data_IF_119288825323
#
_entry.id   IF_119288825323
#
_cell.length_a   1.000
_cell.length_b   1.000
_cell.length_c   1.000
_cell.angle_alpha   90.00
_cell.angle_beta   90.00
_cell.angle_gamma   90.00
#
_symmetry.space_group_name_H-M   'P 1'
#
loop_
_entity.id
_entity.type
_entity.pdbx_description
1 polymer ?
#
# COMPACT_ATOMS: atom_id res chain seq x y z
N UNK A 1 57.21 38.38 15.06
CA UNK A 1 57.01 36.32 15.23
C UNK A 1 56.76 35.81 16.34
N UNK A 2 55.47 35.24 16.48
CA UNK A 2 54.58 35.14 17.58
C UNK A 2 53.07 34.95 17.00
N UNK A 3 52.34 35.91 16.94
CA UNK A 3 50.87 36.37 17.29
C UNK A 3 50.18 36.15 15.46
N UNK A 4 51.04 36.42 14.62
CA UNK A 4 50.49 35.59 13.49
C UNK A 4 50.73 34.41 12.99
N UNK A 5 51.03 33.47 13.55
CA UNK A 5 51.14 31.87 13.41
C UNK A 5 50.26 30.90 14.16
N UNK A 6 49.29 32.07 15.25
CA UNK A 6 48.19 31.22 16.18
C UNK A 6 46.91 31.30 15.57
N UNK A 7 46.52 32.36 15.23
CA UNK A 7 45.78 33.17 13.96
C UNK A 7 45.08 31.96 12.95
N UNK A 8 46.22 31.43 12.26
CA UNK A 8 45.64 30.35 11.03
C UNK A 8 45.54 29.10 11.34
N UNK A 9 45.94 28.53 12.56
CA UNK A 9 45.35 26.98 13.18
C UNK A 9 43.99 27.22 13.75
N UNK A 10 43.56 28.05 14.38
CA UNK A 10 41.56 27.98 15.07
C UNK A 10 40.73 28.21 13.83
N UNK A 11 41.04 28.71 12.34
CA UNK A 11 40.31 28.87 11.29
C UNK A 11 39.67 27.48 10.63
N UNK A 12 41.01 26.61 10.83
CA UNK A 12 40.64 25.29 10.52
C UNK A 12 40.02 24.41 10.87
N UNK A 13 39.27 24.57 12.31
CA UNK A 13 38.97 23.66 13.16
C UNK A 13 37.38 23.51 12.87
N UNK A 14 36.81 24.66 11.78
CA UNK A 14 35.25 24.87 12.01
C UNK A 14 34.61 24.01 10.81
N UNK A 15 35.72 23.54 10.18
CA UNK A 15 34.98 23.00 8.44
C UNK A 15 35.27 21.38 8.17
N UNK A 16 35.62 21.02 9.69
CA UNK A 16 35.87 18.98 9.80
C UNK A 16 34.47 18.75 10.68
N UNK A 17 33.23 19.20 11.02
CA UNK A 17 32.79 18.78 12.04
C UNK A 17 30.99 19.01 11.48
N UNK A 18 30.87 18.91 10.12
CA UNK A 18 29.37 19.20 9.99
C UNK A 18 29.16 18.76 8.37
N UNK A 19 29.76 17.04 8.65
CA UNK A 19 29.62 16.33 7.57
C UNK A 19 29.43 14.77 8.09
N UNK A 20 28.19 14.49 8.04
CA UNK A 20 27.46 12.94 8.71
C UNK A 20 26.94 13.19 9.92
N UNK A 21 26.14 13.75 10.55
CA UNK A 21 24.87 13.05 11.16
C UNK A 21 23.59 13.29 10.07
N UNK A 22 23.35 12.95 9.04
CA UNK A 22 22.49 12.85 8.11
C UNK A 22 21.79 11.28 8.65
N UNK A 23 20.58 11.74 9.09
CA UNK A 23 19.37 10.73 9.35
C UNK A 23 19.37 9.02 9.67
N UNK A 24 19.27 9.17 10.84
CA UNK A 24 19.06 7.63 11.56
C UNK A 24 17.58 8.63 12.73
N UNK A 25 16.66 8.23 11.87
CA UNK A 25 16.13 9.22 12.55
C UNK A 25 14.53 9.29 11.50
N UNK A 26 14.86 8.28 10.10
CA UNK A 26 13.74 8.53 9.24
C UNK A 26 12.90 7.32 10.24
N UNK A 27 11.73 8.16 11.25
CA UNK A 27 10.76 7.49 11.62
C UNK A 27 10.23 6.42 10.47
N UNK A 28 10.45 5.19 10.90
CA UNK A 28 9.93 3.78 10.17
C UNK A 28 7.99 4.51 10.12
N UNK A 29 7.52 5.35 9.32
CA UNK A 29 6.65 5.63 8.82
C UNK A 29 6.18 4.53 8.27
N UNK A 30 4.90 3.38 8.77
CA UNK A 30 4.35 2.26 8.49
C UNK A 30 3.86 3.07 7.21
N UNK A 31 4.41 2.26 5.90
CA UNK A 31 3.64 3.07 4.40
C UNK A 31 2.28 2.79 4.82
N UNK A 32 1.40 3.36 4.26
CA UNK A 32 0.04 3.22 4.22
C UNK A 32 -0.12 2.14 3.70
N UNK A 33 -1.25 1.30 4.32
CA UNK A 33 -1.50 -0.70 3.87
C UNK A 33 -1.57 -0.91 2.59
N UNK A 34 -1.85 0.04 1.59
CA UNK A 34 -1.95 -0.28 0.34
C UNK A 34 -0.52 0.02 -0.55
N UNK A 35 0.31 0.47 0.15
CA UNK A 35 1.81 1.18 -0.61
C UNK A 35 2.64 -0.43 0.34
N UNK A 36 2.24 -1.13 0.44
CA UNK A 36 3.15 -2.25 0.85
C UNK A 36 3.71 -3.11 0.28
N UNK A 37 4.97 -3.18 -0.34
CA UNK A 37 5.98 -3.95 -1.73
C UNK A 37 5.03 -4.58 -2.37
N UNK A 38 4.00 -5.98 -1.73
CA UNK A 38 3.90 -6.59 -2.19
C UNK A 38 2.72 -6.08 -2.90
N UNK A 39 2.18 -5.46 -3.18
CA UNK A 39 0.60 -4.74 -3.27
C UNK A 39 1.12 -3.91 -4.59
N UNK A 40 2.51 -3.15 -4.36
CA UNK A 40 3.07 -2.22 -5.44
C UNK A 40 3.70 -3.11 -6.80
N UNK A 41 4.46 -4.34 -6.15
CA UNK A 41 5.11 -5.13 -6.73
C UNK A 41 3.53 -5.67 -7.87
N UNK A 42 2.96 -6.28 -7.10
CA UNK A 42 1.55 -6.96 -8.02
C UNK A 42 0.75 -6.14 -9.11
N UNK A 43 0.38 -4.55 -8.92
CA UNK A 43 -0.12 -3.94 -9.50
C UNK A 43 1.00 -3.27 -11.24
N UNK A 44 1.99 -3.66 -10.91
CA UNK A 44 3.15 -3.81 -11.81
C UNK A 44 3.03 -5.13 -12.80
N UNK A 45 2.64 -5.98 -11.96
CA UNK A 45 2.58 -7.41 -12.57
C UNK A 45 1.39 -7.60 -13.38
N UNK A 46 0.56 -6.89 -13.65
CA UNK A 46 -0.86 -6.48 -14.10
C UNK A 46 -0.36 -6.19 -15.85
N UNK A 47 0.62 -5.87 -16.20
CA UNK A 47 1.33 -4.65 -16.89
C UNK A 47 0.29 -4.36 -18.00
N UNK A 48 -0.17 -3.47 -17.91
CA UNK A 48 -0.93 -2.26 -17.85
C UNK A 48 -0.49 -1.09 -19.09
N UNK A 49 -0.61 -0.64 -20.69
CA UNK A 49 -0.29 0.67 -20.93
C UNK A 49 -0.35 1.53 -20.37
N UNK A 50 0.45 2.65 -20.46
CA UNK A 50 -0.18 4.65 -19.88
C UNK A 50 -1.50 5.24 -19.68
N UNK A 51 -2.33 4.27 -20.59
CA UNK A 51 -3.88 4.87 -20.67
C UNK A 51 -4.36 3.85 -19.19
N UNK A 52 -4.23 2.18 -19.40
CA UNK A 52 -4.68 1.49 -18.46
C UNK A 52 -4.73 2.16 -17.46
N UNK A 53 -2.69 2.11 -17.27
CA UNK A 53 -2.80 2.57 -15.29
C UNK A 53 -3.14 4.52 -15.09
N UNK A 54 -3.87 5.31 -15.97
CA UNK A 54 -4.54 6.52 -15.95
C UNK A 54 -6.25 5.57 -14.88
N UNK A 55 -6.78 5.10 -15.23
CA UNK A 55 -8.19 4.87 -15.41
C UNK A 55 -7.83 3.60 -13.99
N UNK A 56 -6.51 2.48 -14.33
CA UNK A 56 -6.37 2.20 -12.60
C UNK A 56 -6.16 2.80 -11.54
N UNK A 57 -5.06 4.31 -11.91
CA UNK A 57 -4.80 4.84 -10.72
C UNK A 57 -6.17 5.82 -10.05
N UNK A 58 -7.29 6.27 -11.24
CA UNK A 58 -8.69 6.36 -11.01
C UNK A 58 -9.23 5.32 -9.84
N UNK A 59 -9.18 4.35 -10.55
CA UNK A 59 -10.14 3.89 -10.13
C UNK A 59 -9.88 3.06 -8.39
N UNK A 60 -8.55 2.83 -8.14
CA UNK A 60 -8.05 2.93 -6.95
C UNK A 60 -8.10 3.40 -6.31
N UNK A 61 -7.68 4.99 -6.64
CA UNK A 61 -7.67 6.04 -5.73
C UNK A 61 -9.37 6.72 -5.08
N UNK A 62 -10.22 6.41 -6.23
CA UNK A 62 -12.23 6.09 -5.79
C UNK A 62 -12.06 5.23 -5.09
N UNK A 63 -11.75 3.80 -5.30
CA UNK A 63 -12.28 3.04 -3.85
C UNK A 63 -11.76 3.32 -2.72
N UNK A 64 -10.29 3.55 -2.64
CA UNK A 64 -9.51 4.29 -1.47
C UNK A 64 -10.37 5.21 -0.60
N UNK A 65 -10.60 6.45 -1.28
CA UNK A 65 -10.92 7.63 -0.53
C UNK A 65 -12.62 7.52 -0.53
N UNK A 66 -13.32 6.61 -1.33
CA UNK A 66 -14.63 6.26 -0.94
C UNK A 66 -14.68 5.51 0.40
N UNK A 67 -14.18 4.83 0.69
CA UNK A 67 -13.82 3.59 1.82
C UNK A 67 -13.69 4.71 3.15
N UNK A 68 -12.25 4.96 2.60
CA UNK A 68 -11.75 6.00 4.25
C UNK A 68 -12.78 6.69 4.20
N UNK A 69 -12.82 7.54 3.04
CA UNK A 69 -14.18 9.09 3.54
C UNK A 69 -15.62 8.34 4.37
N UNK A 70 -16.26 7.30 3.86
CA UNK A 70 -17.22 6.57 4.36
C UNK A 70 -17.05 6.25 5.91
N UNK A 71 -16.04 5.56 6.30
CA UNK A 71 -15.34 4.69 6.98
C UNK A 71 -15.14 5.83 8.46
N UNK A 72 -14.40 7.58 8.05
CA UNK A 72 -14.55 7.84 9.18
C UNK A 72 -15.84 8.67 9.57
N UNK A 73 -16.54 8.88 8.23
CA UNK A 73 -17.97 9.47 8.37
C UNK A 73 -18.73 8.56 9.58
N UNK A 74 -18.65 7.30 9.12
CA UNK A 74 -19.46 6.49 10.06
C UNK A 74 -18.65 6.68 11.73
N UNK A 75 -17.40 7.01 12.15
CA UNK A 75 -16.75 6.77 13.19
C UNK A 75 -17.46 8.12 13.99
N UNK A 76 -17.03 9.35 12.94
CA UNK A 76 -17.82 10.62 13.54
C UNK A 76 -19.10 10.56 13.88
N UNK A 77 -20.05 9.93 13.29
CA UNK A 77 -21.25 9.79 13.43
C UNK A 77 -21.76 8.51 14.42
N UNK A 78 -20.69 7.98 14.85
CA UNK A 78 -20.75 7.03 15.84
C UNK A 78 -21.95 6.11 15.62
N UNK A 79 -22.13 5.42 14.75
CA UNK A 79 -22.81 4.51 13.94
C UNK A 79 -23.04 3.38 14.57
N UNK A 80 -23.95 2.58 14.83
CA UNK A 80 -24.16 1.29 15.28
C UNK A 80 -23.34 0.34 14.10
N UNK A 81 -22.72 -0.62 14.68
CA UNK A 81 -22.37 -1.80 13.97
C UNK A 81 -21.61 -1.67 12.87
N UNK A 82 -20.20 -0.86 12.93
CA UNK A 82 -19.03 -0.25 12.17
C UNK A 82 -18.86 -1.21 11.59
N UNK A 83 -18.26 -2.60 12.24
CA UNK A 83 -17.69 -3.62 11.22
C UNK A 83 -18.62 -4.11 10.28
N UNK A 84 -19.68 -4.53 10.24
CA UNK A 84 -20.66 -5.18 9.06
C UNK A 84 -20.99 -3.67 8.10
N UNK A 85 -21.08 -2.61 8.56
CA UNK A 85 -21.62 -1.19 7.78
C UNK A 85 -20.10 -1.23 6.87
N UNK A 86 -18.73 -1.51 7.34
CA UNK A 86 -17.21 -1.14 7.27
C UNK A 86 -17.00 -2.29 5.52
N UNK A 87 -17.73 -3.45 5.92
CA UNK A 87 -17.83 -4.07 4.56
C UNK A 87 -18.79 -4.52 3.58
N UNK A 88 -19.57 -3.36 3.85
CA UNK A 88 -21.15 -3.25 3.14
C UNK A 88 -20.25 -1.94 2.03
N UNK A 89 -19.63 -0.83 2.78
CA UNK A 89 -18.55 -0.03 1.98
C UNK A 89 -18.09 -0.76 1.02
N UNK A 90 -16.97 -1.23 2.02
CA UNK A 90 -15.63 -2.14 1.07
C UNK A 90 -16.28 -3.29 -0.28
N UNK A 91 -17.56 -3.53 0.15
CA UNK A 91 -18.21 -4.52 -1.17
C UNK A 91 -18.47 -3.33 -1.89
N UNK A 92 -19.07 -2.57 -1.56
CA UNK A 92 -20.03 -1.66 -2.72
C UNK A 92 -18.28 -0.66 -4.07
N UNK A 93 -18.07 -0.32 -2.98
CA UNK A 93 -16.80 0.73 -3.34
C UNK A 93 -15.50 -0.27 -4.78
N UNK A 94 -15.47 -1.45 -3.95
CA UNK A 94 -14.69 -2.76 -4.86
C UNK A 94 -15.21 -2.99 -5.87
N UNK A 95 -17.01 -3.69 -5.95
CA UNK A 95 -17.77 -3.55 -6.98
C UNK A 95 -17.56 -2.03 -8.08
N UNK A 96 -17.29 -0.87 -8.20
CA UNK A 96 -17.20 0.23 -9.05
C UNK A 96 -16.06 -0.20 -9.25
N UNK A 97 -15.17 -0.20 -8.75
CA UNK A 97 -13.48 -0.41 -9.08
C UNK A 97 -13.50 -1.37 -9.88
N UNK A 98 -13.98 -2.85 -9.23
CA UNK A 98 -14.04 -3.79 -10.70
C UNK A 98 -14.72 -3.89 -12.08
N UNK A 99 -15.66 -3.55 -11.50
CA UNK A 99 -16.61 -2.38 -13.28
C UNK A 99 -16.04 -1.97 -14.43
N UNK A 100 -14.80 -0.77 -13.55
CA UNK A 100 -13.64 0.10 -14.57
C UNK A 100 -12.91 -0.86 -14.92
N UNK A 101 -12.55 -2.01 -13.91
CA UNK A 101 -11.05 -2.56 -14.28
C UNK A 101 -11.60 -3.92 -15.73
N UNK A 102 -12.59 -4.10 -15.49
CA UNK A 102 -13.28 -5.52 -16.51
C UNK A 102 -13.55 -4.51 -17.77
N UNK A 103 -13.53 -3.30 -17.77
CA UNK A 103 -14.11 -2.62 -19.11
C UNK A 103 -12.52 -2.70 -19.84
N UNK A 104 -11.76 -2.76 -18.81
CA UNK A 104 -10.38 -1.73 -19.77
C UNK A 104 -9.36 -2.83 -20.04
N UNK A 105 -9.01 -4.26 -19.11
CA UNK A 105 -7.91 -5.01 -18.90
C UNK A 105 -8.57 -5.91 -19.87
N UNK A 106 -7.41 -6.45 -20.94
CA UNK A 106 -7.69 -7.73 -21.01
C UNK A 106 -7.97 -9.07 -20.12
N UNK A 107 -7.89 -10.26 -20.83
CA UNK A 107 -8.76 -11.73 -19.64
C UNK A 107 -7.29 -11.50 -18.72
N UNK A 108 -6.15 -11.76 -19.39
CA UNK A 108 -4.72 -12.04 -18.83
C UNK A 108 -4.39 -11.07 -17.59
N UNK A 109 -4.58 -10.23 -18.07
CA UNK A 109 -4.28 -8.45 -17.12
C UNK A 109 -5.25 -8.61 -16.21
N UNK A 110 -7.04 -8.98 -16.05
CA UNK A 110 -8.04 -9.12 -15.28
C UNK A 110 -7.47 -10.04 -14.63
N UNK A 111 -7.17 -10.86 -14.55
CA UNK A 111 -6.98 -12.50 -13.60
C UNK A 111 -6.00 -11.63 -13.09
N UNK A 112 -4.54 -10.80 -13.09
CA UNK A 112 -3.67 -10.21 -12.51
C UNK A 112 -3.86 -9.25 -11.55
N UNK A 113 -5.30 -8.47 -12.20
CA UNK A 113 -5.82 -7.45 -11.40
C UNK A 113 -6.53 -8.19 -9.81
N UNK A 114 -7.64 -9.07 -10.48
CA UNK A 114 -7.69 -9.72 -9.12
C UNK A 114 -7.16 -10.30 -8.16
N UNK A 115 -5.86 -10.85 -8.39
CA UNK A 115 -4.90 -10.81 -7.46
C UNK A 115 -4.29 -9.67 -6.53
N UNK A 116 -3.92 -8.61 -7.30
CA UNK A 116 -4.08 -7.12 -6.90
C UNK A 116 -5.12 -6.85 -6.03
N UNK A 117 -6.11 -6.81 -6.26
CA UNK A 117 -7.27 -6.57 -6.11
C UNK A 117 -7.63 -7.71 -4.72
N UNK A 118 -7.48 -8.68 -4.64
CA UNK A 118 -7.42 -9.53 -3.03
C UNK A 118 -6.38 -8.99 -1.98
N UNK A 119 -4.97 -8.86 -2.55
CA UNK A 119 -4.06 -8.05 -1.75
C UNK A 119 -4.71 -6.38 -1.23
N UNK A 120 -5.03 -6.24 -2.10
CA UNK A 120 -5.31 -4.88 -1.56
C UNK A 120 -7.07 -4.64 -0.46
N UNK A 121 -7.97 -5.30 -0.93
CA UNK A 121 -9.11 -5.61 0.06
C UNK A 121 -8.58 -6.47 1.19
N UNK A 122 -7.87 -6.81 1.68
CA UNK A 122 -6.87 -7.50 2.67
C UNK A 122 -6.25 -6.35 3.33
N UNK A 123 -5.22 -5.78 3.23
CA UNK A 123 -4.72 -4.56 3.88
C UNK A 123 -5.45 -3.68 3.94
N UNK A 124 -7.01 -3.30 3.07
CA UNK A 124 -7.84 -2.72 3.81
C UNK A 124 -8.17 -2.91 5.02
N UNK A 125 -9.04 -4.26 5.22
CA UNK A 125 -9.47 -5.17 6.43
C UNK A 125 -8.62 -4.82 7.93
N UNK A 126 -7.31 -4.88 7.25
CA UNK A 126 -6.50 -4.17 8.54
C UNK A 126 -6.47 -3.23 9.01
N UNK A 127 -6.62 -2.39 8.27
CA UNK A 127 -6.17 -0.45 8.35
C UNK A 127 -7.49 -0.73 9.28
N UNK A 128 -8.33 -0.84 8.81
CA UNK A 128 -10.05 -0.57 9.20
C UNK A 128 -10.38 -1.52 10.65
N UNK A 129 -9.07 -2.38 11.31
CA UNK A 129 -9.56 -3.19 11.88
C UNK A 129 -11.12 -4.21 11.74
N UNK A 130 -10.91 -4.67 10.74
CA UNK A 130 -12.58 -5.43 10.05
C UNK A 130 -12.36 -6.82 10.90
N UNK A 131 -13.16 -7.69 11.23
CA UNK A 131 -13.07 -9.16 11.30
C UNK A 131 -12.41 -9.85 9.87
N UNK A 132 -11.28 -10.71 9.87
CA UNK A 132 -11.15 -10.97 8.38
C UNK A 132 -12.04 -12.39 8.11
N UNK A 133 -12.36 -13.08 7.16
CA UNK A 133 -12.95 -13.69 6.90
C UNK A 133 -11.66 -14.71 6.08
N UNK A 134 -11.93 -16.26 7.28
CA UNK A 134 -10.81 -17.10 6.58
C UNK A 134 -11.07 -17.34 5.37
N UNK A 135 -11.65 -17.19 4.53
CA UNK A 135 -12.43 -17.58 3.21
C UNK A 135 -11.40 -16.67 2.28
N UNK A 136 -10.58 -15.98 2.51
CA UNK A 136 -9.84 -14.71 2.25
C UNK A 136 -8.55 -15.47 1.83
N UNK A 137 -7.87 -15.99 3.09
CA UNK A 137 -6.25 -17.01 3.45
C UNK A 137 -6.59 -18.43 2.13
N UNK A 138 -7.82 -18.67 2.06
CA UNK A 138 -7.52 -20.24 1.43
C UNK A 138 -8.02 -19.41 -0.02
N UNK A 139 -8.38 -18.56 -0.40
CA UNK A 139 -8.40 -17.97 -1.84
C UNK A 139 -6.56 -17.46 -2.18
N UNK A 140 -6.10 -16.13 -1.72
CA UNK A 140 -5.20 -16.63 -1.68
C UNK A 140 -3.69 -17.26 -2.10
N UNK A 141 -3.95 -18.70 -1.02
CA UNK A 141 -3.41 -19.99 -0.62
C UNK A 141 -3.62 -20.77 -2.50
N UNK A 142 -4.93 -20.15 -2.98
CA UNK A 142 -5.58 -20.44 -4.16
C UNK A 142 -4.89 -20.66 -5.43
N UNK A 143 -4.91 -18.80 -5.18
CA UNK A 143 -3.77 -18.09 -6.03
C UNK A 143 -1.99 -18.52 -6.34
N UNK A 144 -1.34 -18.88 -4.71
CA UNK A 144 -0.26 -19.32 -4.54
C UNK A 144 0.44 -20.48 -5.04
N UNK A 145 -1.05 -21.47 -5.75
CA UNK A 145 -0.85 -22.90 -6.26
C UNK A 145 -0.72 -22.25 -7.93
N UNK A 146 -0.81 -21.06 -8.22
CA UNK A 146 -0.60 -21.51 -9.78
C UNK A 146 0.50 -20.95 -10.02
N UNK A 147 1.43 -21.76 -11.00
CA UNK A 147 2.88 -21.65 -11.33
C UNK A 147 3.25 -20.03 -11.18
N UNK A 148 2.33 -19.23 -11.81
CA UNK A 148 2.37 -17.68 -12.07
C UNK A 148 2.35 -16.76 -11.23
N UNK A 149 2.07 -17.33 -10.23
CA UNK A 149 1.67 -16.42 -8.75
C UNK A 149 2.75 -17.29 -7.50
N UNK A 150 2.98 -17.74 -7.89
CA UNK A 150 4.07 -17.88 -6.65
C UNK A 150 4.87 -17.36 -5.68
N UNK A 151 5.40 -16.55 -6.62
CA UNK A 151 6.26 -15.22 -5.87
C UNK A 151 5.62 -14.82 -4.90
N UNK A 152 4.41 -14.57 -4.99
CA UNK A 152 3.88 -13.90 -4.09
C UNK A 152 3.68 -14.85 -3.05
N UNK A 153 3.72 -15.73 -2.47
CA UNK A 153 3.51 -16.39 -2.00
C UNK A 153 4.73 -16.82 -0.58
N UNK A 154 5.16 -16.02 -0.56
CA UNK A 154 6.44 -16.22 1.39
C UNK A 154 5.76 -15.10 2.24
N UNK A 155 5.49 -14.60 3.60
CA UNK A 155 5.64 -15.99 4.87
C UNK A 155 4.71 -15.83 5.60
N UNK A 156 3.56 -17.41 5.88
CA UNK A 156 3.30 -17.57 7.26
C UNK A 156 4.68 -18.78 7.47
N UNK A 157 5.29 -17.93 7.96
CA UNK A 157 6.65 -18.77 8.98
C UNK A 157 6.92 -18.25 9.79
N UNK A 158 6.21 -17.75 10.89
CA UNK A 158 6.67 -17.22 12.21
C UNK A 158 5.78 -18.91 13.22
N UNK A 159 6.52 -19.18 13.83
CA UNK A 159 6.30 -20.10 14.46
C UNK A 159 5.27 -19.67 16.19
#
# INVERSE_FOLDING_TARGET
>A
MAIQRLLLTYLLCWFAATGSLYAEGADERESAPWLQPEIVEASRAIQMTVTQQGIFREAVGGFLDGLIGEYVSMLKQQKDDIPRRAKQVQSRHARKMDKKMRAVLDEQQYERYLAYRLLLLTSMEVLLDLPSRTQRRGRLAAYCKKETWRVWCYTDNSS
#
